data_IF_062913040313
#
_entry.id   IF_062913040313
#
_cell.length_a   1.000
_cell.length_b   1.000
_cell.length_c   1.000
_cell.angle_alpha   90.00
_cell.angle_beta   90.00
_cell.angle_gamma   90.00
#
_symmetry.space_group_name_H-M   'P 1'
#
loop_
_entity.id
_entity.type
_entity.pdbx_description
1 polymer ?
#
# COMPACT_ATOMS: atom_id res chain seq x y z
N UNK A 1 15.04 -36.69 -42.49
CA UNK A 1 14.59 -35.17 -41.88
C UNK A 1 13.33 -35.22 -41.02
N UNK A 2 12.85 -36.27 -40.99
CA UNK A 2 11.43 -36.48 -39.86
C UNK A 2 12.51 -36.38 -38.34
N UNK A 3 13.45 -37.39 -38.74
CA UNK A 3 14.71 -37.78 -37.35
C UNK A 3 15.25 -36.40 -36.41
N UNK A 4 15.26 -35.46 -37.67
CA UNK A 4 16.17 -33.92 -37.04
C UNK A 4 15.10 -33.00 -36.27
N UNK A 5 13.88 -33.43 -37.40
CA UNK A 5 12.86 -32.70 -36.51
C UNK A 5 12.44 -33.04 -35.32
N UNK A 6 12.24 -34.55 -34.80
CA UNK A 6 11.58 -34.77 -33.27
C UNK A 6 13.14 -34.65 -32.23
N UNK A 7 14.66 -34.36 -32.80
CA UNK A 7 15.54 -33.83 -31.88
C UNK A 7 14.92 -32.14 -31.62
N UNK A 8 14.81 -31.61 -32.68
CA UNK A 8 14.57 -30.13 -32.21
C UNK A 8 13.34 -29.92 -31.21
N UNK A 9 12.90 -31.09 -31.09
CA UNK A 9 11.29 -30.82 -30.13
C UNK A 9 11.53 -31.25 -28.91
N UNK A 10 12.45 -32.37 -28.87
CA UNK A 10 12.87 -32.96 -27.81
C UNK A 10 14.02 -31.57 -27.17
N UNK A 11 14.50 -30.94 -27.82
CA UNK A 11 15.72 -29.62 -26.94
C UNK A 11 14.92 -29.20 -26.53
N UNK A 12 13.80 -28.53 -27.10
CA UNK A 12 12.89 -27.04 -26.86
C UNK A 12 11.85 -27.49 -26.19
N UNK A 13 11.26 -28.91 -25.76
CA UNK A 13 10.86 -29.24 -24.73
C UNK A 13 11.22 -29.37 -23.00
N UNK A 14 12.74 -29.62 -22.88
CA UNK A 14 13.48 -29.66 -21.89
C UNK A 14 14.36 -28.34 -21.78
N UNK A 15 14.47 -27.79 -22.74
CA UNK A 15 14.88 -26.14 -22.34
C UNK A 15 13.64 -25.84 -21.66
N UNK A 16 12.14 -25.24 -22.31
CA UNK A 16 11.03 -25.01 -21.52
C UNK A 16 10.95 -25.38 -20.26
N UNK A 17 11.04 -26.97 -20.13
CA UNK A 17 11.14 -27.67 -18.57
C UNK A 17 11.44 -27.31 -17.76
N UNK A 18 13.12 -27.05 -18.32
CA UNK A 18 14.24 -26.81 -17.11
C UNK A 18 14.14 -24.62 -17.04
N UNK A 19 13.55 -24.37 -17.79
CA UNK A 19 13.15 -22.45 -17.50
C UNK A 19 12.03 -22.69 -16.31
N UNK A 20 10.89 -23.37 -16.71
CA UNK A 20 9.50 -23.80 -16.06
C UNK A 20 10.12 -23.87 -14.43
N UNK A 21 10.93 -25.34 -14.35
CA UNK A 21 11.25 -25.48 -13.12
C UNK A 21 12.22 -24.57 -12.39
N UNK A 22 13.07 -23.61 -13.19
CA UNK A 22 14.25 -23.03 -12.64
C UNK A 22 13.07 -21.15 -11.64
N UNK A 23 12.22 -20.85 -13.07
CA UNK A 23 11.26 -20.12 -12.21
C UNK A 23 10.07 -20.78 -10.83
N UNK A 24 10.07 -21.83 -10.27
CA UNK A 24 8.97 -22.39 -10.14
C UNK A 24 10.28 -22.33 -8.72
N UNK A 25 11.40 -22.91 -9.06
CA UNK A 25 12.42 -23.10 -7.62
C UNK A 25 12.69 -21.78 -7.36
N UNK A 26 12.59 -20.31 -7.96
CA UNK A 26 12.85 -19.64 -7.70
C UNK A 26 11.92 -18.61 -7.25
N UNK A 27 10.69 -18.63 -7.05
CA UNK A 27 9.08 -18.73 -6.71
C UNK A 27 8.41 -19.03 -5.43
N UNK A 28 9.15 -20.54 -5.31
CA UNK A 28 8.44 -21.36 -4.42
C UNK A 28 9.05 -21.46 -3.05
N UNK A 29 10.48 -21.55 -3.56
CA UNK A 29 11.43 -21.54 -2.29
C UNK A 29 12.83 -20.28 -2.63
N UNK A 30 11.81 -18.95 -1.99
CA UNK A 30 12.90 -17.98 -1.92
C UNK A 30 14.31 -18.28 -0.81
N UNK A 31 15.35 -17.65 -1.31
CA UNK A 31 16.35 -18.16 -0.43
C UNK A 31 15.66 -17.52 1.24
N UNK A 32 16.72 -17.98 2.25
CA UNK A 32 16.12 -18.38 3.27
C UNK A 32 17.00 -17.07 4.17
N UNK A 33 16.94 -16.00 3.57
CA UNK A 33 16.45 -14.79 4.35
C UNK A 33 15.64 -14.80 5.77
N UNK A 34 16.38 -14.58 6.97
CA UNK A 34 15.29 -14.55 7.97
C UNK A 34 14.64 -13.87 8.70
N UNK A 35 13.17 -14.00 7.51
CA UNK A 35 11.74 -13.63 7.38
C UNK A 35 11.20 -14.37 8.77
N UNK A 36 10.49 -12.86 8.98
CA UNK A 36 9.49 -13.01 10.34
C UNK A 36 8.65 -14.18 10.13
N UNK A 37 7.85 -15.08 11.04
CA UNK A 37 6.66 -15.94 10.95
C UNK A 37 5.39 -15.65 9.82
N UNK A 38 5.50 -16.66 8.77
CA UNK A 38 3.93 -15.78 7.96
C UNK A 38 2.81 -16.87 7.60
N UNK A 39 2.32 -16.87 7.63
CA UNK A 39 1.12 -17.80 6.58
C UNK A 39 1.64 -18.17 4.85
N UNK A 40 1.87 -19.61 4.96
CA UNK A 40 2.44 -20.27 3.77
C UNK A 40 1.68 -19.78 2.57
N UNK A 41 2.07 -18.81 1.37
CA UNK A 41 1.15 -18.95 0.71
C UNK A 41 1.54 -18.94 -0.44
N UNK A 42 1.32 -19.56 -1.33
CA UNK A 42 1.85 -20.01 -3.06
C UNK A 42 1.50 -18.54 -3.45
N UNK A 43 2.80 -18.15 -3.90
CA UNK A 43 2.86 -16.74 -4.53
C UNK A 43 2.03 -16.06 -4.94
N UNK A 44 1.08 -16.35 -5.77
CA UNK A 44 0.22 -15.53 -7.23
C UNK A 44 -1.32 -16.15 -6.81
N UNK A 45 -1.41 -17.41 -6.25
CA UNK A 45 -2.76 -17.79 -6.50
C UNK A 45 -3.21 -17.08 -5.25
N UNK A 46 -2.35 -17.15 -4.15
CA UNK A 46 -3.42 -16.69 -2.46
C UNK A 46 -3.12 -15.22 -2.38
N UNK A 47 -2.95 -14.20 -3.13
CA UNK A 47 -2.90 -12.88 -3.44
C UNK A 47 -3.88 -12.80 -4.06
N UNK A 48 -4.12 -13.41 -5.38
CA UNK A 48 -5.33 -13.18 -6.60
C UNK A 48 -6.06 -13.37 -6.11
N UNK A 49 -6.36 -14.62 -5.38
CA UNK A 49 -7.69 -15.25 -4.37
C UNK A 49 -8.18 -14.40 -3.62
N UNK A 50 -7.87 -14.08 -2.61
CA UNK A 50 -7.87 -12.68 -1.87
C UNK A 50 -7.85 -11.58 -2.47
N UNK A 51 -7.28 -11.25 -3.47
CA UNK A 51 -8.32 -9.73 -3.70
C UNK A 51 -9.48 -10.02 -5.39
N UNK A 52 -9.47 -11.09 -5.50
CA UNK A 52 -10.95 -11.10 -6.16
C UNK A 52 -11.78 -11.14 -5.08
N UNK A 53 -11.96 -12.19 -4.08
CA UNK A 53 -12.72 -11.78 -2.47
C UNK A 53 -13.15 -10.83 -2.09
N UNK A 54 -11.78 -9.82 -1.90
CA UNK A 54 -12.12 -8.75 -0.85
C UNK A 54 -12.80 -7.68 -1.92
N UNK A 55 -13.63 -7.24 -1.02
CA UNK A 55 -14.74 -6.28 -1.54
C UNK A 55 -13.73 -4.76 -0.97
N UNK A 56 -12.63 -4.59 -1.28
CA UNK A 56 -11.71 -3.62 -1.30
C UNK A 56 -11.59 -3.64 0.31
N UNK A 57 -10.68 -2.22 0.50
CA UNK A 57 -9.90 -1.88 1.87
C UNK A 57 -10.69 -2.43 3.43
N UNK A 58 -11.55 -2.44 3.27
CA UNK A 58 -13.18 -2.26 4.18
C UNK A 58 -12.68 -4.04 4.95
N UNK A 59 -12.11 -5.13 3.60
CA UNK A 59 -11.84 -6.35 4.23
C UNK A 59 -10.81 -6.51 5.03
N UNK A 60 -9.53 -5.37 4.91
CA UNK A 60 -8.38 -5.72 5.50
C UNK A 60 -7.95 -5.84 6.44
N UNK A 61 -9.11 -4.99 7.44
CA UNK A 61 -9.12 -4.47 8.82
C UNK A 61 -9.37 -6.00 9.59
N UNK A 62 -10.57 -6.86 9.23
CA UNK A 62 -10.86 -8.42 9.87
C UNK A 62 -10.09 -8.90 9.32
N UNK A 63 -9.30 -9.13 8.05
CA UNK A 63 -7.79 -10.18 8.27
C UNK A 63 -6.74 -10.21 8.72
N UNK A 64 -6.31 -8.78 9.03
CA UNK A 64 -5.17 -8.11 9.87
C UNK A 64 -5.50 -8.10 11.07
N UNK A 65 -6.66 -8.46 11.99
CA UNK A 65 -7.03 -8.94 13.24
C UNK A 65 -6.99 -10.17 13.11
N UNK A 66 -7.07 -10.97 12.56
CA UNK A 66 -6.96 -12.80 12.60
C UNK A 66 -5.93 -13.18 12.55
N UNK A 67 -4.86 -11.94 11.68
CA UNK A 67 -3.29 -12.45 11.10
C UNK A 67 -2.53 -11.94 12.76
N UNK A 68 -2.88 -11.12 13.17
CA UNK A 68 -2.50 -10.64 14.78
C UNK A 68 -2.94 -11.70 15.71
N UNK A 69 -4.19 -12.07 15.61
CA UNK A 69 -4.33 -13.36 16.69
C UNK A 69 -3.77 -14.91 16.69
N UNK A 70 -3.13 -14.90 15.49
CA UNK A 70 -2.43 -15.44 15.28
C UNK A 70 -0.90 -15.15 15.22
N UNK A 71 -0.27 -14.69 14.52
CA UNK A 71 1.06 -14.55 14.36
C UNK A 71 1.53 -13.20 15.52
N UNK A 72 0.57 -12.83 16.49
CA UNK A 72 1.16 -12.26 18.01
C UNK A 72 1.89 -10.81 17.71
N UNK A 73 3.01 -10.75 17.39
CA UNK A 73 3.82 -9.10 17.35
C UNK A 73 4.28 -8.78 16.22
N UNK A 74 4.61 -9.58 14.78
CA UNK A 74 4.96 -9.70 13.32
C UNK A 74 4.51 -10.82 12.13
N UNK A 75 4.27 -10.46 11.14
CA UNK A 75 4.12 -11.57 10.32
C UNK A 75 4.49 -11.20 8.80
N UNK A 76 4.90 -12.17 8.42
CA UNK A 76 5.13 -11.67 6.80
C UNK A 76 4.02 -12.34 5.86
N UNK A 77 3.96 -11.30 5.30
CA UNK A 77 2.76 -11.90 3.84
C UNK A 77 2.90 -11.55 2.57
N UNK A 78 3.03 -12.07 1.95
CA UNK A 78 3.49 -12.34 0.33
C UNK A 78 2.34 -11.72 -0.59
N UNK A 79 2.71 -10.65 -1.28
CA UNK A 79 1.89 -9.62 -2.01
C UNK A 79 1.98 -10.27 -2.82
N UNK A 80 2.21 -10.95 -3.74
CA UNK A 80 2.57 -11.53 -5.35
C UNK A 80 3.51 -12.02 -4.95
N UNK A 81 4.65 -11.37 -5.83
CA UNK A 81 6.08 -11.61 -5.48
C UNK A 81 6.82 -10.93 -4.67
N UNK A 82 6.21 -9.84 -3.88
CA UNK A 82 7.22 -8.98 -3.00
C UNK A 82 6.66 -9.02 -1.50
N UNK A 83 7.27 -9.55 -0.48
CA UNK A 83 7.44 -9.85 1.18
C UNK A 83 6.86 -8.62 1.36
N UNK A 84 5.80 -8.26 2.74
CA UNK A 84 5.26 -7.37 3.42
C UNK A 84 5.09 -7.47 4.59
N UNK A 85 6.06 -6.76 5.55
CA UNK A 85 5.94 -7.31 6.86
C UNK A 85 5.51 -6.96 7.66
N UNK A 86 4.41 -7.33 8.16
CA UNK A 86 3.36 -6.30 9.15
C UNK A 86 3.83 -6.44 10.82
N UNK A 87 4.19 -5.62 11.81
CA UNK A 87 4.28 -5.15 12.31
C UNK A 87 3.05 -4.53 14.02
N UNK A 88 2.61 -5.38 14.51
CA UNK A 88 1.45 -5.85 15.45
C UNK A 88 2.23 -5.00 16.92
N UNK A 89 3.00 -5.05 17.22
CA UNK A 89 3.86 -4.93 18.53
C UNK A 89 4.50 -3.28 18.37
N UNK A 90 3.78 -2.60 20.14
CA UNK A 90 4.23 -0.99 19.95
C UNK A 90 5.67 -1.21 20.49
N UNK A 91 6.19 -2.09 20.90
CA UNK A 91 7.63 -1.68 20.86
C UNK A 91 8.54 -1.91 19.61
N UNK A 92 8.16 -2.94 19.11
CA UNK A 92 8.66 -2.98 17.36
C UNK A 92 8.67 -2.15 16.41
N UNK A 93 7.28 -1.12 16.68
CA UNK A 93 6.78 0.13 15.73
C UNK A 93 7.73 0.94 16.03
N UNK A 94 8.19 1.24 17.49
CA UNK A 94 8.69 2.21 18.10
C UNK A 94 10.33 1.77 17.47
N UNK A 95 10.71 0.91 17.30
CA UNK A 95 12.20 0.67 17.34
C UNK A 95 12.38 0.70 15.86
N UNK A 96 11.18 0.31 14.86
CA UNK A 96 11.44 0.74 13.81
C UNK A 96 11.11 2.03 13.03
N UNK A 97 9.99 2.70 13.49
CA UNK A 97 9.63 3.85 12.82
C UNK A 97 10.44 4.96 13.97
N UNK A 98 10.99 4.96 15.03
CA UNK A 98 11.56 6.26 15.47
C UNK A 98 13.21 5.13 15.87
N UNK A 99 13.28 4.37 16.70
CA UNK A 99 15.29 3.70 16.66
C UNK A 99 15.84 4.25 15.06
N UNK A 100 15.13 3.23 14.65
CA UNK A 100 15.88 3.03 13.47
C UNK A 100 15.14 3.61 12.05
N UNK A 101 14.41 4.42 12.36
CA UNK A 101 13.53 5.16 11.10
C UNK A 101 14.22 5.63 9.85
N UNK A 102 15.39 6.11 9.96
CA UNK A 102 15.88 6.37 8.62
C UNK A 102 16.16 4.89 7.82
N UNK A 103 16.35 3.85 8.42
CA UNK A 103 16.76 2.52 7.57
C UNK A 103 15.31 2.39 7.02
N UNK A 104 14.14 1.71 7.72
CA UNK A 104 12.99 2.07 7.46
C UNK A 104 12.14 3.08 6.33
N UNK A 105 13.02 4.27 6.11
CA UNK A 105 11.92 5.41 5.70
C UNK A 105 12.11 5.04 3.98
N UNK A 106 12.61 4.55 3.82
CA UNK A 106 12.64 4.19 1.93
C UNK A 106 11.22 3.95 1.86
N UNK A 107 11.02 4.24 0.48
CA UNK A 107 9.88 3.82 -0.56
C UNK A 107 10.24 2.48 -1.29
N UNK A 108 9.66 1.63 -1.41
CA UNK A 108 9.72 0.25 -2.50
C UNK A 108 9.22 1.16 -3.88
N UNK A 109 9.48 0.79 -5.13
CA UNK A 109 9.45 1.29 -6.31
C UNK A 109 8.00 0.76 -6.68
N UNK A 110 7.24 2.13 -7.08
CA UNK A 110 5.75 2.43 -7.42
C UNK A 110 5.35 1.59 -8.09
N UNK A 111 4.51 0.42 -8.77
CA UNK A 111 4.48 -0.97 -9.62
C UNK A 111 3.53 -0.24 -10.90
N UNK A 112 4.30 -0.98 -11.82
CA UNK A 112 3.14 0.43 -13.35
C UNK A 112 2.27 0.16 -13.50
N UNK A 113 1.48 0.16 -12.91
CA UNK A 113 0.01 -0.22 -12.04
C UNK A 113 0.01 1.47 -11.81
N UNK A 114 0.80 2.32 -10.46
CA UNK A 114 0.72 3.32 -10.06
C UNK A 114 1.23 4.39 -10.16
N UNK A 115 2.18 4.30 -11.56
CA UNK A 115 2.99 5.24 -11.97
C UNK A 115 2.61 6.58 -12.18
N UNK A 116 1.46 7.04 -13.03
CA UNK A 116 0.47 7.97 -12.45
C UNK A 116 0.12 8.52 -11.26
N UNK A 117 -0.37 8.03 -10.45
CA UNK A 117 -1.05 7.98 -9.38
C UNK A 117 0.54 8.73 -8.07
N UNK A 118 1.38 8.13 -8.41
CA UNK A 118 2.29 8.15 -7.90
C UNK A 118 3.32 9.40 -8.16
N UNK A 119 2.95 9.70 -9.26
CA UNK A 119 3.74 10.89 -10.22
C UNK A 119 5.44 10.01 -10.18
N UNK A 120 5.48 9.05 -10.61
CA UNK A 120 6.29 8.09 -10.53
C UNK A 120 7.69 8.45 -9.87
N UNK A 121 7.17 8.38 -8.24
CA UNK A 121 7.56 8.29 -6.89
C UNK A 121 8.15 10.14 -6.81
N UNK A 122 7.82 11.12 -7.65
CA UNK A 122 8.21 12.31 -7.59
C UNK A 122 7.20 13.13 -6.25
N UNK A 123 6.46 12.63 -5.93
CA UNK A 123 5.36 13.26 -4.31
C UNK A 123 5.83 12.79 -3.08
N UNK A 124 5.46 13.51 -2.16
CA UNK A 124 5.54 13.25 -0.74
C UNK A 124 5.51 11.87 -0.15
N UNK A 125 4.49 11.13 -0.37
CA UNK A 125 3.74 9.89 -0.06
C UNK A 125 4.88 8.93 -0.52
N UNK A 126 5.32 8.70 -1.70
CA UNK A 126 6.08 7.71 -2.56
C UNK A 126 7.19 8.39 -2.73
N UNK A 127 7.68 9.19 -2.46
CA UNK A 127 9.38 9.53 -2.93
C UNK A 127 10.21 8.59 -1.88
N UNK A 128 11.36 7.97 -2.66
CA UNK A 128 12.52 7.67 -1.54
C UNK A 128 13.22 8.35 -1.11
N UNK A 129 13.61 8.03 0.05
CA UNK A 129 14.71 8.78 1.16
C UNK A 129 15.16 9.86 0.84
N UNK A 130 15.20 10.73 0.54
CA UNK A 130 16.52 11.48 -0.18
C UNK A 130 16.03 12.73 -0.83
N UNK A 131 16.67 13.49 -1.14
CA UNK A 131 16.61 14.93 -1.76
C UNK A 131 15.83 15.57 -1.75
N UNK A 132 14.53 14.58 -2.85
CA UNK A 132 13.49 15.05 -2.66
C UNK A 132 12.38 15.31 -2.23
N UNK A 133 12.48 13.87 -1.21
CA UNK A 133 11.74 13.63 -0.21
C UNK A 133 11.97 14.71 0.89
N UNK A 134 13.49 15.11 0.98
CA UNK A 134 13.41 16.50 2.15
C UNK A 134 12.95 17.29 2.10
N UNK A 135 13.25 17.93 0.40
CA UNK A 135 12.70 19.37 0.14
C UNK A 135 11.08 19.12 0.10
N UNK A 136 10.27 18.82 -0.39
CA UNK A 136 9.32 18.39 -0.73
C UNK A 136 8.59 18.35 1.12
N UNK A 137 9.40 17.80 2.08
CA UNK A 137 8.87 17.58 3.43
C UNK A 137 9.08 18.90 3.80
N UNK A 138 10.64 19.92 3.72
CA UNK A 138 10.70 21.00 4.11
C UNK A 138 9.48 21.92 4.07
N UNK A 139 9.70 22.17 2.23
CA UNK A 139 8.52 22.88 1.80
C UNK A 139 7.20 22.72 2.59
N UNK A 140 6.65 21.67 2.58
CA UNK A 140 5.26 21.18 3.43
C UNK A 140 4.92 22.12 4.25
N UNK A 141 6.21 21.45 5.32
CA UNK A 141 6.13 21.85 6.27
C UNK A 141 6.45 23.50 6.86
N UNK A 142 7.18 24.10 6.30
CA UNK A 142 7.21 25.42 6.09
C UNK A 142 5.99 26.38 5.38
N UNK A 143 5.04 25.84 4.48
CA UNK A 143 4.22 26.11 3.98
C UNK A 143 2.86 26.26 4.72
N UNK A 144 2.51 24.80 4.55
CA UNK A 144 1.11 24.49 4.97
C UNK A 144 1.11 23.77 6.64
N UNK A 145 1.99 22.76 6.84
CA UNK A 145 1.81 22.84 8.32
C UNK A 145 2.47 23.58 9.75
N UNK A 146 3.09 24.83 8.58
CA UNK A 146 3.61 25.57 9.70
C UNK A 146 2.30 26.27 10.92
N UNK A 147 2.79 26.25 12.35
CA UNK A 147 1.93 26.91 13.13
C UNK A 147 0.77 28.46 12.81
N UNK A 148 1.65 29.30 12.21
CA UNK A 148 1.10 30.43 11.91
C UNK A 148 -0.03 30.27 10.03
N UNK A 149 0.52 29.18 9.89
CA UNK A 149 -0.07 28.93 8.52
C UNK A 149 -1.58 28.41 8.77
N UNK A 150 -1.37 27.03 9.45
CA UNK A 150 -2.51 26.44 9.58
C UNK A 150 -3.82 27.59 10.64
N UNK A 151 -3.07 28.45 11.21
CA UNK A 151 -3.87 29.56 12.02
C UNK A 151 -4.43 30.47 11.09
N UNK A 152 -4.11 31.14 9.94
CA UNK A 152 -4.52 31.87 8.74
C UNK A 152 -5.81 30.83 8.11
N UNK A 153 -5.57 29.43 8.24
CA UNK A 153 -6.78 29.04 7.27
C UNK A 153 -8.00 28.48 8.56
N UNK A 154 -8.19 29.36 9.93
CA UNK A 154 -9.28 29.35 10.68
C UNK A 154 -10.29 29.58 10.73
N UNK A 155 -10.28 30.75 9.64
CA UNK A 155 -11.82 31.32 9.01
C UNK A 155 -11.86 30.25 8.31
N UNK A 156 -11.72 29.81 7.09
CA UNK A 156 -12.05 28.80 5.97
C UNK A 156 -12.15 27.58 6.50
N UNK A 157 -11.61 27.14 7.78
CA UNK A 157 -11.87 25.90 8.18
C UNK A 157 -13.62 25.85 9.09
N UNK A 158 -13.57 27.01 9.54
CA UNK A 158 -14.94 27.31 10.41
C UNK A 158 -16.33 27.72 9.18
N UNK A 159 -15.90 28.03 8.30
CA UNK A 159 -17.02 28.41 7.20
C UNK A 159 -17.21 27.06 6.17
N UNK A 160 -16.00 26.01 6.15
CA UNK A 160 -16.32 24.73 5.74
C UNK A 160 -17.32 23.73 6.70
N UNK A 161 -16.74 24.03 7.98
CA UNK A 161 -17.37 23.29 9.21
C UNK A 161 -18.87 23.68 9.36
N UNK A 162 -19.28 24.89 9.19
CA UNK A 162 -20.30 25.60 9.06
C UNK A 162 -21.35 25.15 8.09
N UNK A 163 -21.04 25.40 7.07
CA UNK A 163 -21.54 24.45 5.41
C UNK A 163 -22.06 23.05 6.11
N UNK A 164 -20.47 22.09 6.81
CA UNK A 164 -21.09 20.78 7.13
C UNK A 164 -22.37 20.24 8.00
N UNK A 165 -22.33 21.21 9.19
CA UNK A 165 -23.38 21.34 10.59
C UNK A 165 -24.58 21.88 9.47
N UNK A 166 -25.04 22.94 8.74
CA UNK A 166 -25.79 22.89 8.52
C UNK A 166 -26.51 22.03 7.37
N UNK A 167 -26.14 21.32 6.40
CA UNK A 167 -26.29 20.42 5.71
C UNK A 167 -26.65 19.02 6.37
N UNK A 168 -26.40 18.68 7.78
CA UNK A 168 -26.65 17.50 8.69
C UNK A 168 -27.28 18.11 9.47
N UNK A 169 -27.93 18.91 10.05
CA UNK A 169 -29.47 19.53 10.65
C UNK A 169 -30.52 19.60 9.63
N UNK A 170 -30.38 20.08 8.06
CA UNK A 170 -30.96 20.27 7.50
C UNK A 170 -31.88 18.91 6.74
N UNK A 171 -30.98 17.50 7.02
CA UNK A 171 -31.26 16.13 6.39
C UNK A 171 -31.34 15.15 7.78
N UNK A 172 -32.43 15.70 9.06
CA UNK A 172 -32.58 14.63 9.74
C UNK A 172 -32.83 13.48 9.43
N UNK A 173 -33.36 12.86 8.52
CA UNK A 173 -33.96 11.51 8.27
C UNK A 173 -33.20 10.75 7.73
N UNK A 174 -32.18 9.58 8.60
CA UNK A 174 -31.36 8.44 8.01
C UNK A 174 -29.81 9.14 6.81
N UNK A 175 -29.41 9.73 7.62
CA UNK A 175 -28.00 10.22 7.23
C UNK A 175 -26.86 8.94 7.68
N UNK A 176 -26.19 8.37 6.69
CA UNK A 176 -24.81 7.99 6.82
C UNK A 176 -23.59 8.69 6.60
N UNK A 177 -23.40 9.28 7.65
CA UNK A 177 -22.17 10.72 7.67
C UNK A 177 -21.38 10.71 6.84
N UNK A 178 -20.53 9.16 5.91
CA UNK A 178 -19.92 8.67 4.94
C UNK A 178 -20.26 9.49 3.98
N UNK A 179 -21.47 9.57 3.09
CA UNK A 179 -22.01 9.71 1.92
C UNK A 179 -21.87 10.90 1.88
N UNK A 180 -21.91 11.67 2.84
CA UNK A 180 -21.74 13.44 2.54
C UNK A 180 -20.07 14.38 2.83
N UNK A 181 -19.31 13.34 3.52
CA UNK A 181 -18.07 13.56 3.73
C UNK A 181 -17.01 13.46 2.30
N UNK A 182 -17.71 12.86 1.52
CA UNK A 182 -16.60 13.24 0.10
C UNK A 182 -17.63 14.05 -1.07
N UNK A 183 -18.51 14.67 -0.34
CA UNK A 183 -18.63 15.75 -1.38
C UNK A 183 -18.45 16.81 -1.63
N UNK A 184 -17.38 17.47 -2.49
CA UNK A 184 -16.99 18.71 -2.06
C UNK A 184 -17.49 20.18 -1.61
N UNK A 185 -17.77 20.89 -1.11
CA UNK A 185 -18.83 21.49 -0.34
C UNK A 185 -19.14 22.73 -1.26
N UNK A 186 -18.02 22.84 -2.19
CA UNK A 186 -18.44 24.29 -3.44
C UNK A 186 -19.53 24.00 -4.68
N UNK A 187 -19.65 22.70 -4.68
CA UNK A 187 -20.06 22.28 -6.19
C UNK A 187 -21.55 23.03 -6.88
N UNK A 188 -22.23 23.89 -5.71
CA UNK A 188 -23.59 24.87 -6.03
C UNK A 188 -23.51 26.34 -6.15
N UNK A 189 -22.04 27.02 -5.96
CA UNK A 189 -22.49 28.37 -5.66
C UNK A 189 -21.64 28.74 -6.90
N UNK A 190 -21.47 28.37 -7.47
CA UNK A 190 -20.85 29.13 -8.96
C UNK A 190 -21.83 28.89 -9.72
N UNK A 191 -22.97 29.76 -9.63
CA UNK A 191 -23.97 29.75 -11.06
C UNK A 191 -24.92 31.20 -10.27
#
# INVERSE_FOLDING_TARGET
>A
MEDISWIIVAIITSLVSSLALLVCKNHLFPSHNKLPPGPFSIPIIGTLLWMLRSKGFSDLEPALKKLRAKYHSIVTIRIFSRPAIFIFSHSLAHQALIQDGAVFADRPPAPPLTIITSSNQHNISAASYGLTWRLLHRNITAQVHHPSRVRSFSRARSWVLHILLRRLRDHQSSLRLKDHLHRPAGAHELR
#
